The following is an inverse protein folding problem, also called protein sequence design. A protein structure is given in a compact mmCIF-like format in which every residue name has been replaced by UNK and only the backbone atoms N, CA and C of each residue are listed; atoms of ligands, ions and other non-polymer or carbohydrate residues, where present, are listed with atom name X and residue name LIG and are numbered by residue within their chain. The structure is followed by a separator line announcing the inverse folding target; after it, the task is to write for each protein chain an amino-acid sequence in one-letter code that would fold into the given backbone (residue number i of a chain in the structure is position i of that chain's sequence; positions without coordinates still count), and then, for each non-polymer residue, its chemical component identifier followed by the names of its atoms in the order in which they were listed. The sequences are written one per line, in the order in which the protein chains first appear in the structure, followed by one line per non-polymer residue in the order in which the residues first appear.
data_IF_987886092754
#
_entry.id   IF_987886092754
#
_cell.length_a   1.000
_cell.length_b   1.000
_cell.length_c   1.000
_cell.angle_alpha   90.00
_cell.angle_beta   90.00
_cell.angle_gamma   90.00
#
_symmetry.space_group_name_H-M   'P 1'
#
loop_
_entity.id
_entity.type
_entity.pdbx_description
1 polymer ?
#
# COMPACT_ATOMS: atom_id res chain seq x y z
N UNK A 1 -4.62 -22.99 22.37
CA UNK A 1 -5.87 -22.68 22.23
C UNK A 1 -6.76 -22.49 23.98
N UNK A 2 -7.72 -21.38 23.75
CA UNK A 2 -8.39 -21.72 25.18
C UNK A 2 -9.59 -22.92 25.13
N UNK A 3 -9.66 -23.37 26.50
CA UNK A 3 -11.04 -24.61 26.03
C UNK A 3 -12.08 -24.21 26.37
N UNK A 4 -13.24 -24.45 24.84
CA UNK A 4 -14.61 -23.74 24.52
C UNK A 4 -15.44 -24.84 25.79
N UNK A 5 -16.26 -24.17 26.91
CA UNK A 5 -17.25 -24.56 27.74
C UNK A 5 -18.10 -25.77 26.63
N UNK A 6 -18.53 -26.69 26.76
CA UNK A 6 -19.60 -27.40 26.91
C UNK A 6 -20.68 -26.57 26.70
N UNK A 7 -21.14 -25.98 28.00
CA UNK A 7 -22.64 -24.77 27.95
C UNK A 7 -21.91 -23.70 27.91
N UNK A 8 -21.91 -22.89 26.65
CA UNK A 8 -21.31 -21.80 26.29
C UNK A 8 -22.24 -20.80 27.00
N UNK A 9 -21.63 -19.79 27.72
CA UNK A 9 -22.47 -18.54 28.57
C UNK A 9 -23.12 -17.67 27.27
N UNK A 10 -23.96 -16.99 27.80
CA UNK A 10 -24.53 -15.50 27.28
C UNK A 10 -23.43 -15.07 26.59
N UNK A 11 -24.05 -14.17 25.65
CA UNK A 11 -22.89 -13.25 24.95
C UNK A 11 -22.69 -12.10 25.80
N UNK A 12 -21.17 -11.34 25.75
CA UNK A 12 -21.02 -10.29 26.66
C UNK A 12 -19.70 -9.66 25.87
N UNK A 13 -20.21 -8.33 25.49
CA UNK A 13 -19.26 -7.44 24.69
C UNK A 13 -18.33 -7.19 25.16
N UNK A 14 -17.20 -7.73 24.71
CA UNK A 14 -15.65 -7.55 24.46
C UNK A 14 -14.95 -6.80 24.00
N UNK A 15 -13.57 -6.61 24.35
CA UNK A 15 -13.29 -5.58 23.86
C UNK A 15 -13.14 -5.13 22.27
N UNK A 16 -12.92 -6.22 21.68
CA UNK A 16 -12.97 -5.87 19.98
C UNK A 16 -14.39 -6.33 19.54
N UNK A 17 -14.58 -7.72 20.44
CA UNK A 17 -16.25 -8.30 19.80
C UNK A 17 -17.61 -7.56 20.11
N UNK A 18 -17.85 -6.84 19.50
CA UNK A 18 -19.09 -5.80 19.54
C UNK A 18 -20.47 -6.88 19.06
N UNK A 19 -21.77 -5.96 19.51
CA UNK A 19 -22.57 -6.25 18.90
C UNK A 19 -22.68 -6.14 17.63
N UNK A 20 -22.50 -5.58 17.05
CA UNK A 20 -22.22 -5.27 15.62
C UNK A 20 -21.41 -5.99 15.12
N UNK A 21 -20.31 -6.42 15.57
CA UNK A 21 -19.33 -7.77 14.91
C UNK A 21 -20.48 -9.31 15.17
N UNK A 22 -21.05 -9.56 16.13
CA UNK A 22 -21.93 -10.73 16.27
C UNK A 22 -22.93 -10.18 15.27
N UNK A 23 -23.44 -9.63 14.77
CA UNK A 23 -24.77 -9.24 13.93
C UNK A 23 -24.21 -9.60 12.36
N UNK A 24 -23.02 -9.13 11.91
CA UNK A 24 -22.32 -9.98 11.00
C UNK A 24 -22.31 -11.52 10.95
N UNK A 25 -21.81 -11.77 12.37
CA UNK A 25 -21.95 -13.26 12.16
C UNK A 25 -22.93 -14.22 12.29
N UNK A 26 -23.97 -13.46 12.83
CA UNK A 26 -25.33 -13.82 13.17
C UNK A 26 -25.88 -14.13 10.99
N UNK A 27 -25.70 -12.57 10.42
CA UNK A 27 -25.70 -12.66 8.91
C UNK A 27 -25.47 -13.66 8.56
N UNK A 28 -23.99 -14.11 8.86
CA UNK A 28 -23.37 -14.75 7.41
C UNK A 28 -23.84 -16.12 7.83
N UNK A 29 -24.24 -16.29 8.99
CA UNK A 29 -25.23 -17.88 9.63
C UNK A 29 -26.60 -18.00 9.39
N UNK A 30 -26.42 -17.17 8.44
CA UNK A 30 -28.75 -17.26 8.44
C UNK A 30 -28.77 -18.35 7.18
N UNK A 31 -28.14 -19.06 7.12
CA UNK A 31 -28.70 -20.10 6.21
C UNK A 31 -28.76 -21.75 6.41
N UNK A 32 -29.17 -21.39 8.00
CA UNK A 32 -29.80 -22.69 8.63
C UNK A 32 -28.77 -23.66 9.06
N UNK A 33 -27.21 -23.55 8.86
CA UNK A 33 -26.37 -24.67 9.20
C UNK A 33 -26.44 -24.65 10.65
N UNK A 34 -26.13 -23.93 11.45
CA UNK A 34 -25.93 -23.80 12.69
C UNK A 34 -27.10 -23.70 13.44
N UNK A 35 -27.21 -24.71 14.47
CA UNK A 35 -28.33 -24.56 15.32
C UNK A 35 -28.31 -23.69 16.25
N UNK A 36 -29.50 -22.87 16.79
CA UNK A 36 -29.10 -21.78 18.20
C UNK A 36 -27.49 -21.98 19.33
N UNK A 37 -27.89 -23.31 19.96
CA UNK A 37 -26.70 -23.81 20.69
C UNK A 37 -25.40 -23.72 20.35
N UNK A 38 -25.43 -24.04 19.29
CA UNK A 38 -24.09 -23.95 18.08
C UNK A 38 -23.62 -22.71 17.77
N UNK A 39 -24.27 -21.34 17.64
CA UNK A 39 -24.46 -20.46 17.15
C UNK A 39 -23.53 -19.58 19.06
N UNK A 40 -24.83 -19.48 19.71
CA UNK A 40 -23.66 -19.50 21.01
C UNK A 40 -22.73 -19.66 21.40
N UNK A 41 -22.14 -21.08 20.87
CA UNK A 41 -20.77 -21.90 21.42
C UNK A 41 -19.81 -20.95 20.20
N UNK A 42 -19.79 -20.62 18.66
CA UNK A 42 -19.27 -19.75 18.20
C UNK A 42 -19.26 -18.45 18.60
N UNK A 43 -20.02 -17.89 19.27
CA UNK A 43 -20.11 -16.36 19.90
C UNK A 43 -19.03 -16.26 21.04
N UNK A 44 -18.83 -17.57 22.30
CA UNK A 44 -18.03 -17.92 22.87
C UNK A 44 -17.00 -17.87 22.61
N UNK A 45 -16.59 -19.18 21.29
CA UNK A 45 -15.43 -18.96 20.59
C UNK A 45 -14.67 -17.36 19.96
N UNK A 46 -15.54 -16.80 19.36
CA UNK A 46 -14.60 -15.09 19.35
C UNK A 46 -14.59 -14.38 20.20
N UNK A 47 -15.25 -14.59 21.56
CA UNK A 47 -15.36 -13.44 22.98
C UNK A 47 -14.29 -14.28 23.01
N UNK A 48 -13.78 -15.26 23.55
CA UNK A 48 -12.33 -16.22 23.93
C UNK A 48 -11.33 -15.51 23.04
N UNK A 49 -11.15 -15.70 22.17
CA UNK A 49 -10.32 -15.42 20.92
C UNK A 49 -10.62 -13.57 20.58
N UNK A 50 -10.72 -12.88 21.70
CA UNK A 50 -11.04 -11.32 20.93
C UNK A 50 -9.99 -10.80 20.49
N UNK A 51 -8.43 -10.95 20.43
CA UNK A 51 -7.66 -11.06 20.24
C UNK A 51 -6.63 -11.18 18.75
N UNK A 52 -7.73 -12.89 18.53
CA UNK A 52 -7.00 -13.03 17.28
C UNK A 52 -7.92 -12.86 16.23
N UNK A 53 -9.17 -12.18 16.25
CA UNK A 53 -9.81 -11.80 14.79
C UNK A 53 -9.69 -9.84 14.86
N UNK A 54 -10.00 -9.54 13.58
CA UNK A 54 -9.57 -8.39 13.19
C UNK A 54 -10.68 -7.91 12.30
N UNK A 55 -11.71 -6.92 13.12
CA UNK A 55 -13.05 -6.53 12.66
C UNK A 55 -12.82 -5.01 12.03
N UNK A 56 -11.81 -4.37 12.14
CA UNK A 56 -11.59 -3.18 11.59
C UNK A 56 -9.83 -2.93 11.29
N UNK A 57 -9.58 -2.23 10.25
CA UNK A 57 -8.14 -1.86 9.73
C UNK A 57 -6.93 -1.56 11.06
N UNK A 58 -7.79 -0.89 11.67
CA UNK A 58 -7.06 -0.20 13.24
C UNK A 58 -7.14 -1.83 14.57
N UNK A 59 -7.53 -2.44 13.90
CA UNK A 59 -7.49 -3.90 14.82
C UNK A 59 -6.02 -4.51 14.00
N UNK A 60 -6.08 -4.01 13.11
CA UNK A 60 -4.71 -5.05 12.20
C UNK A 60 -3.07 -5.38 13.67
N UNK A 61 -3.09 -6.64 13.48
CA UNK A 61 -2.00 -6.90 14.04
C UNK A 61 -0.50 -7.31 13.29
N UNK A 62 0.27 -6.78 14.23
CA UNK A 62 2.10 -6.77 13.09
C UNK A 62 2.62 -8.19 13.81
N UNK A 63 3.46 -8.89 12.54
CA UNK A 63 4.56 -9.53 13.05
C UNK A 63 5.22 -9.10 13.73
N UNK A 64 5.53 -9.54 14.78
CA UNK A 64 7.01 -9.47 15.71
C UNK A 64 8.31 -9.81 14.96
N UNK A 65 9.24 -8.62 14.85
CA UNK A 65 10.60 -8.55 14.50
C UNK A 65 11.35 -9.96 14.52
N UNK A 66 11.22 -10.70 16.15
CA UNK A 66 11.60 -11.52 16.13
C UNK A 66 10.92 -13.40 15.00
N UNK A 67 9.92 -13.26 14.39
CA UNK A 67 9.87 -14.06 13.59
C UNK A 67 9.99 -13.71 12.47
N UNK A 68 10.65 -12.11 12.20
CA UNK A 68 11.42 -12.31 10.55
C UNK A 68 12.35 -12.47 10.69
N UNK A 69 12.94 -13.80 9.78
CA UNK A 69 14.48 -13.64 9.51
C UNK A 69 15.68 -12.75 9.21
N UNK A 70 16.71 -12.47 9.92
CA UNK A 70 17.31 -11.44 8.56
C UNK A 70 17.86 -12.31 7.36
N UNK A 71 17.93 -10.82 6.57
CA UNK A 71 18.07 -11.01 5.34
C UNK A 71 19.46 -11.00 5.09
N UNK A 72 19.87 -12.08 4.46
CA UNK A 72 20.92 -12.29 4.61
C UNK A 72 21.11 -12.04 3.10
N UNK A 73 22.06 -10.60 3.26
CA UNK A 73 22.89 -9.78 2.35
C UNK A 73 24.00 -10.72 1.44
N UNK A 74 24.42 -11.11 -0.09
CA UNK A 74 24.72 -11.66 -0.93
C UNK A 74 25.37 -10.59 -1.58
N UNK A 75 26.43 -10.34 -1.95
CA UNK A 75 27.25 -9.09 -2.97
C UNK A 75 26.62 -9.11 -3.98
N UNK A 76 25.78 -7.83 -4.58
CA UNK A 76 25.09 -7.87 -5.39
C UNK A 76 25.18 -6.28 -5.56
N UNK A 77 25.09 -6.50 -7.04
CA UNK A 77 24.59 -4.81 -7.76
C UNK A 77 23.38 -4.00 -7.47
N UNK A 78 22.90 -3.11 -6.56
CA UNK A 78 21.48 -2.60 -6.55
C UNK A 78 21.13 -2.25 -7.79
N UNK A 79 19.46 -2.92 -7.31
CA UNK A 79 19.06 -2.55 -9.23
C UNK A 79 18.26 -1.49 -8.63
N UNK A 80 18.81 0.01 -9.72
CA UNK A 80 18.45 1.22 -9.68
C UNK A 80 17.39 0.97 -11.27
N UNK A 81 15.43 0.92 -11.17
CA UNK A 81 15.05 1.41 -11.86
C UNK A 81 14.38 2.54 -11.75
N UNK A 82 13.64 3.12 -13.43
CA UNK A 82 13.20 4.20 -13.16
C UNK A 82 11.63 3.60 -12.62
N UNK A 83 11.43 4.97 -11.83
CA UNK A 83 9.87 5.01 -11.41
C UNK A 83 8.84 4.47 -13.28
N UNK A 84 7.80 3.71 -13.52
CA UNK A 84 6.93 3.74 -14.25
C UNK A 84 5.88 4.64 -13.85
N UNK A 85 5.07 5.33 -15.02
CA UNK A 85 4.27 6.88 -14.70
C UNK A 85 2.93 6.04 -14.19
N UNK A 86 2.61 6.60 -13.60
CA UNK A 86 1.69 5.88 -12.67
C UNK A 86 -0.22 7.27 -13.93
N UNK A 87 -0.91 5.68 -14.19
CA UNK A 87 -2.11 6.71 -15.46
C UNK A 87 -2.56 8.18 -14.75
N UNK A 88 -3.13 8.95 -15.21
CA UNK A 88 -3.62 9.95 -14.88
C UNK A 88 -5.19 10.00 -13.60
N UNK A 89 -6.06 9.05 -14.41
CA UNK A 89 -7.12 8.34 -13.95
C UNK A 89 -6.62 7.66 -12.86
N UNK A 90 -5.78 6.70 -11.96
CA UNK A 90 -5.49 6.00 -10.96
C UNK A 90 -4.66 6.72 -10.38
N UNK A 91 -4.12 8.12 -10.51
CA UNK A 91 -3.23 8.58 -9.08
C UNK A 91 -3.63 8.67 -8.03
N UNK A 92 -5.23 9.39 -7.99
CA UNK A 92 -5.58 9.19 -6.50
C UNK A 92 -6.15 8.69 -6.17
N UNK A 93 -6.51 7.29 -6.60
CA UNK A 93 -6.82 5.98 -5.73
C UNK A 93 -5.52 5.66 -5.63
N UNK A 94 -4.37 5.70 -6.36
CA UNK A 94 -3.12 4.88 -5.60
C UNK A 94 -2.51 5.55 -4.20
N UNK A 95 -2.34 7.20 -4.98
CA UNK A 95 -2.30 7.74 -3.40
C UNK A 95 -2.93 7.66 -2.19
N UNK A 96 -4.05 7.58 -2.26
CA UNK A 96 -4.78 7.29 -0.70
C UNK A 96 -4.75 5.74 -0.86
N UNK A 97 -4.33 4.92 -1.25
CA UNK A 97 -3.80 3.27 -0.83
C UNK A 97 -2.87 3.44 -0.18
N UNK A 98 -1.92 4.46 -0.76
CA UNK A 98 -0.44 4.37 -0.33
C UNK A 98 -0.29 5.11 1.16
N UNK A 99 -0.55 6.02 1.28
CA UNK A 99 -1.53 7.02 2.62
C UNK A 99 -1.82 5.70 3.85
N UNK A 100 -2.98 5.31 3.15
CA UNK A 100 -3.87 4.31 4.18
C UNK A 100 -2.66 3.17 4.21
N UNK A 101 -1.74 2.77 3.54
CA UNK A 101 -0.62 1.32 3.75
C UNK A 101 0.45 2.74 5.20
N UNK A 102 0.73 3.87 4.88
CA UNK A 102 1.72 4.11 5.88
C UNK A 102 0.66 4.12 6.83
N UNK A 103 -0.29 5.03 6.81
CA UNK A 103 -1.17 4.82 8.39
C UNK A 103 -1.08 3.76 9.32
N UNK A 104 -1.21 2.60 7.86
CA UNK A 104 -1.00 1.26 8.68
C UNK A 104 0.09 0.88 9.78
N UNK A 105 0.94 1.53 9.16
CA UNK A 105 2.64 1.54 9.36
C UNK A 105 2.92 0.22 8.55
N UNK A 106 2.17 -0.42 7.32
CA UNK A 106 2.94 -1.41 6.72
C UNK A 106 4.21 -0.54 6.14
N UNK A 107 4.19 0.85 5.40
CA UNK A 107 5.11 0.91 5.01
C UNK A 107 6.03 2.32 5.24
N UNK A 108 6.92 1.84 5.98
CA UNK A 108 8.00 3.35 5.99
C UNK A 108 8.31 3.79 5.09
N UNK A 109 8.69 5.05 4.76
CA UNK A 109 9.79 6.42 4.40
C UNK A 109 10.89 5.94 4.06
N UNK A 110 11.61 5.06 3.11
CA UNK A 110 12.57 4.92 2.83
C UNK A 110 13.46 6.16 2.45
N UNK A 111 15.04 6.35 2.73
CA UNK A 111 15.95 7.07 1.74
C UNK A 111 16.25 6.20 1.03
N UNK A 112 16.45 5.39 0.70
CA UNK A 112 17.02 4.77 -0.78
C UNK A 112 16.04 5.34 -1.73
N UNK A 113 16.56 6.28 -2.36
CA UNK A 113 16.71 7.06 -4.08
C UNK A 113 15.62 8.27 -3.41
N UNK A 114 16.03 9.53 -2.42
CA UNK A 114 16.31 11.02 -3.01
C UNK A 114 17.86 11.07 -3.24
N UNK A 115 17.92 11.01 -4.99
CA UNK A 115 18.62 11.61 -5.29
C UNK A 115 18.67 13.19 -5.72
N UNK A 116 19.38 14.16 -4.63
CA UNK A 116 19.32 15.41 -4.99
C UNK A 116 19.80 15.23 -6.56
N UNK A 117 20.55 14.93 -6.69
CA UNK A 117 20.83 15.45 -8.55
C UNK A 117 20.02 15.32 -9.65
N UNK A 118 19.24 14.70 -9.10
CA UNK A 118 18.43 14.37 -10.22
C UNK A 118 17.55 16.31 -10.31
N UNK A 119 17.53 16.58 -9.30
CA UNK A 119 17.12 18.08 -9.12
C UNK A 119 18.14 19.02 -9.18
N UNK A 120 19.09 18.67 -10.37
CA UNK A 120 20.52 19.22 -10.65
C UNK A 120 20.47 19.39 -12.21
N UNK A 121 19.63 18.46 -12.75
CA UNK A 121 19.55 18.58 -14.04
C UNK A 121 18.56 19.88 -14.59
N UNK A 122 18.78 20.95 -14.00
CA UNK A 122 18.22 21.94 -14.87
C UNK A 122 16.59 21.98 -15.03
N UNK A 123 16.27 23.07 -14.26
CA UNK A 123 14.75 23.78 -14.38
C UNK A 123 15.23 24.32 -16.00
N UNK A 124 15.03 23.34 -16.97
CA UNK A 124 14.37 24.44 -18.23
C UNK A 124 12.91 24.58 -18.18
N UNK A 125 12.41 25.25 -17.40
CA UNK A 125 11.39 25.94 -17.10
C UNK A 125 10.44 25.74 -18.45
N UNK A 126 10.04 24.44 -18.62
CA UNK A 126 8.90 25.03 -19.64
C UNK A 126 8.03 26.49 -18.87
N UNK A 127 7.58 26.79 -20.22
CA UNK A 127 6.67 28.25 -19.38
C UNK A 127 5.26 27.59 -18.96
N UNK A 128 4.94 27.85 -18.32
CA UNK A 128 3.42 27.28 -17.23
C UNK A 128 2.30 28.27 -18.46
N UNK A 129 2.55 28.23 -19.74
CA UNK A 129 1.74 28.84 -20.44
C UNK A 129 2.15 28.65 -21.82
N UNK A 130 0.80 28.94 -22.82
CA UNK A 130 1.62 28.56 -24.15
C UNK A 130 2.70 28.83 -25.08
N UNK A 131 3.49 27.55 -25.23
CA UNK A 131 4.75 28.75 -25.90
C UNK A 131 4.25 29.80 -27.13
N UNK A 132 5.22 30.63 -27.16
CA UNK A 132 5.30 31.68 -28.37
C UNK A 132 6.03 30.96 -29.41
N UNK A 133 5.44 31.37 -31.00
CA UNK A 133 6.24 30.91 -32.13
C UNK A 133 7.78 30.93 -32.59
N UNK A 134 8.23 32.28 -31.70
CA UNK A 134 9.64 32.55 -31.59
C UNK A 134 10.29 31.29 -30.30
N UNK A 135 9.65 30.74 -29.19
CA UNK A 135 10.13 29.93 -28.24
C UNK A 135 10.00 28.44 -29.35
N UNK A 136 8.54 28.54 -29.99
CA UNK A 136 8.67 27.16 -30.46
C UNK A 136 9.53 27.00 -31.90
N UNK A 137 10.25 28.00 -32.51
CA UNK A 137 11.03 28.04 -33.62
C UNK A 137 12.69 27.84 -33.41
N UNK A 138 13.24 28.41 -31.53
CA UNK A 138 14.16 28.12 -30.92
C UNK A 138 14.41 26.73 -30.69
N UNK A 139 13.52 26.25 -30.20
CA UNK A 139 13.55 24.50 -29.45
C UNK A 139 13.69 23.91 -30.89
N UNK A 140 12.86 24.25 -32.00
CA UNK A 140 13.11 23.40 -33.05
C UNK A 140 14.78 23.38 -33.86
N UNK A 141 15.30 25.08 -33.87
CA UNK A 141 16.79 24.94 -34.32
C UNK A 141 17.86 23.90 -33.11
N UNK A 142 17.35 23.91 -31.89
CA UNK A 142 18.37 22.95 -30.84
C UNK A 142 18.29 21.44 -31.02
N UNK A 143 17.14 21.10 -31.56
CA UNK A 143 16.84 20.14 -31.59
C UNK A 143 17.21 19.62 -33.01
N UNK A 144 17.32 20.32 -34.09
CA UNK A 144 18.33 19.95 -35.24
C UNK A 144 19.34 19.62 -34.85
N UNK A 145 20.13 20.71 -34.55
CA UNK A 145 21.64 20.83 -34.02
C UNK A 145 22.01 19.77 -33.42
N UNK A 146 21.16 19.32 -32.27
CA UNK A 146 21.90 18.05 -31.79
C UNK A 146 21.58 16.75 -32.36
N UNK A 147 20.94 16.79 -33.22
CA UNK A 147 20.62 15.97 -33.75
C UNK A 147 21.36 15.61 -35.14
N UNK A 148 22.05 16.70 -35.77
CA UNK A 148 23.11 16.71 -36.68
C UNK A 148 24.49 16.40 -35.97
N UNK A 149 24.68 16.81 -34.56
CA UNK A 149 25.81 16.17 -34.20
C UNK A 149 26.02 14.91 -33.81
N UNK A 150 24.20 14.43 -33.19
CA UNK A 150 24.74 13.01 -33.31
C UNK A 150 24.88 12.12 -34.95
N UNK A 151 24.35 12.78 -35.63
CA UNK A 151 24.78 12.12 -37.27
C UNK A 151 26.37 11.99 -37.53
N UNK A 152 27.06 13.23 -36.80
CA UNK A 152 28.33 13.44 -37.29
C UNK A 152 29.24 12.50 -36.26
N UNK A 153 28.48 12.05 -35.00
CA UNK A 153 29.29 11.49 -34.36
C UNK A 153 29.01 9.73 -34.56
N UNK A 154 28.08 9.48 -34.85
CA UNK A 154 27.90 8.01 -35.85
C UNK A 154 28.59 7.51 -37.14
N UNK A 155 28.95 8.79 -37.86
CA UNK A 155 29.75 8.71 -39.14
C UNK A 155 31.19 8.90 -38.58
N UNK A 156 31.74 8.89 -37.49
CA UNK A 156 33.37 8.31 -37.38
C UNK A 156 33.11 6.79 -36.86
#
# INVERSE_FOLDING_TARGET
MPQLDPNPPDFKLTRRYTAECKEIIDQVHDDGFLWPEEMKAVHHLMMLHNEAFVWDESQRGRLKEEFLPSVVIIPHTLWVSKNIPIAPGLRDEICQMIKQKIEAEVYEPSTLHTDPSVNSRKSQFLPEGPLSTEELIGYHARALAKHHQHMEEMRK
#
